data_IF_465961767255
#
_entry.id   IF_465961767255
#
_cell.length_a   1.000
_cell.length_b   1.000
_cell.length_c   1.000
_cell.angle_alpha   90.00
_cell.angle_beta   90.00
_cell.angle_gamma   90.00
#
_symmetry.space_group_name_H-M   'P 1'
#
loop_
_entity.id
_entity.type
_entity.pdbx_description
1 polymer ?
#
# COMPACT_ATOMS: atom_id res chain seq x y z
N UNK A 1 -4.59 -13.52 8.81
CA UNK A 1 -5.84 -13.92 7.82
C UNK A 1 -5.03 -14.39 7.07
N UNK A 2 -4.89 -15.61 6.68
CA UNK A 2 -3.55 -16.06 5.71
C UNK A 2 -4.94 -16.25 4.05
N UNK A 3 -4.95 -15.24 3.19
CA UNK A 3 -5.34 -15.55 2.46
C UNK A 3 -4.48 -16.63 1.02
N UNK A 4 -5.28 -17.92 0.88
CA UNK A 4 -4.30 -18.60 0.44
C UNK A 4 -4.71 -18.31 -0.94
N UNK A 5 -4.45 -17.95 -2.16
CA UNK A 5 -4.48 -17.36 -3.51
C UNK A 5 -4.64 -19.15 -4.10
N UNK A 6 -5.77 -19.37 -4.58
CA UNK A 6 -5.89 -20.73 -5.58
C UNK A 6 -4.87 -19.80 -6.83
N UNK A 7 -4.21 -20.39 -7.56
CA UNK A 7 -3.68 -19.89 -8.63
C UNK A 7 -4.58 -20.84 -9.54
N UNK A 8 -5.97 -20.74 -10.50
CA UNK A 8 -6.56 -20.96 -11.52
C UNK A 8 -5.86 -20.57 -12.62
N UNK A 9 -5.06 -21.13 -13.51
CA UNK A 9 -4.42 -20.78 -14.92
C UNK A 9 -6.12 -21.02 -15.77
N UNK A 10 -6.23 -20.18 -16.26
CA UNK A 10 -7.40 -19.79 -17.61
C UNK A 10 -6.47 -19.86 -18.76
N UNK A 11 -6.58 -20.91 -19.72
CA UNK A 11 -5.81 -20.51 -21.16
C UNK A 11 -5.80 -19.37 -21.99
N UNK A 12 -4.61 -19.39 -23.25
CA UNK A 12 -4.81 -18.31 -24.61
C UNK A 12 -5.52 -19.33 -25.07
N UNK A 13 -6.74 -18.43 -25.97
CA UNK A 13 -7.12 -18.44 -27.10
C UNK A 13 -6.63 -17.16 -27.71
N UNK A 14 -5.61 -17.88 -28.98
CA UNK A 14 -5.30 -17.35 -29.79
C UNK A 14 -6.76 -16.58 -30.77
N UNK A 15 -6.84 -16.11 -31.59
CA UNK A 15 -8.04 -16.04 -32.95
C UNK A 15 -6.82 -15.37 -33.69
N UNK A 16 -6.10 -15.79 -34.77
CA UNK A 16 -5.51 -15.38 -36.23
C UNK A 16 -6.95 -15.79 -37.36
N UNK A 17 -6.40 -14.74 -38.07
CA UNK A 17 -6.92 -14.31 -39.22
C UNK A 17 -8.03 -13.36 -39.58
N UNK A 18 -8.47 -12.08 -40.08
CA UNK A 18 -7.61 -11.98 -41.31
C UNK A 18 -7.39 -10.74 -41.82
N UNK A 19 -6.74 -9.97 -43.02
CA UNK A 19 -6.56 -9.34 -43.46
C UNK A 19 -7.30 -9.53 -44.97
N UNK A 20 -8.45 -8.57 -45.16
CA UNK A 20 -8.47 -8.53 -46.74
C UNK A 20 -8.76 -6.73 -47.00
N UNK A 21 -8.27 -6.12 -48.24
CA UNK A 21 -8.31 -4.86 -48.45
C UNK A 21 -8.91 -5.18 -49.95
N UNK A 22 -9.90 -4.37 -50.06
CA UNK A 22 -10.63 -4.67 -51.61
C UNK A 22 -11.14 -2.88 -51.33
N UNK A 23 -10.45 -2.05 -52.41
CA UNK A 23 -11.77 -0.92 -53.14
C UNK A 23 -12.66 -0.50 -53.08
N UNK A 24 -12.54 0.78 -53.26
CA UNK A 24 -13.03 2.00 -53.78
C UNK A 24 -14.85 1.81 -54.25
N UNK A 25 -15.60 2.70 -53.85
CA UNK A 25 -16.22 3.75 -54.13
C UNK A 25 -17.47 4.27 -54.33
N UNK A 26 -17.70 5.53 -53.91
CA UNK A 26 -18.87 6.66 -54.53
C UNK A 26 -19.86 6.54 -53.24
N UNK A 27 -20.32 7.91 -53.40
CA UNK A 27 -20.90 9.39 -53.24
C UNK A 27 -21.75 9.55 -52.15
N UNK A 28 -21.63 10.65 -51.32
CA UNK A 28 -22.38 11.62 -50.49
C UNK A 28 -23.01 11.95 -49.39
N UNK A 29 -23.04 13.28 -48.69
CA UNK A 29 -22.47 13.32 -47.24
C UNK A 29 -23.41 14.37 -46.74
N UNK A 30 -23.88 14.87 -45.48
CA UNK A 30 -23.26 15.13 -44.67
C UNK A 30 -24.06 14.76 -43.02
N UNK A 31 -22.85 14.46 -41.86
CA UNK A 31 -23.55 14.77 -40.81
C UNK A 31 -22.37 15.14 -39.78
N UNK A 32 -22.09 16.19 -39.06
CA UNK A 32 -21.18 16.08 -38.30
C UNK A 32 -21.33 15.28 -36.99
N UNK A 33 -20.38 14.34 -37.17
CA UNK A 33 -19.98 13.85 -36.31
C UNK A 33 -18.95 14.61 -34.88
N UNK A 34 -19.46 15.46 -34.17
CA UNK A 34 -18.68 15.91 -32.76
C UNK A 34 -17.47 14.73 -32.85
N UNK A 35 -16.45 15.07 -32.73
CA UNK A 35 -15.03 14.61 -32.46
C UNK A 35 -15.41 14.80 -31.02
N UNK A 36 -16.66 14.22 -29.58
CA UNK A 36 -15.98 14.10 -28.49
C UNK A 36 -14.64 14.17 -27.79
N UNK A 37 -14.11 15.40 -27.35
CA UNK A 37 -12.87 14.77 -26.81
C UNK A 37 -13.21 14.12 -25.46
N UNK A 38 -11.98 12.75 -25.19
CA UNK A 38 -12.38 11.98 -24.36
C UNK A 38 -12.00 13.35 -22.82
N UNK A 39 -13.53 13.49 -22.13
CA UNK A 39 -13.12 14.04 -21.11
C UNK A 39 -12.37 13.58 -20.24
N UNK A 40 -11.10 14.02 -19.75
CA UNK A 40 -10.90 13.24 -18.08
C UNK A 40 -11.90 13.07 -17.46
N UNK A 41 -11.42 11.62 -16.97
CA UNK A 41 -12.76 11.30 -16.06
C UNK A 41 -12.21 12.21 -14.98
N UNK A 42 -13.06 12.88 -14.44
CA UNK A 42 -13.21 13.91 -13.21
C UNK A 42 -12.98 13.30 -12.23
N UNK A 43 -11.71 13.48 -11.93
CA UNK A 43 -11.48 12.78 -10.57
C UNK A 43 -11.90 14.02 -9.58
N UNK A 44 -12.82 13.06 -8.83
CA UNK A 44 -13.99 14.09 -7.66
C UNK A 44 -12.50 14.68 -7.10
N UNK A 45 -12.39 16.41 -7.14
CA UNK A 45 -11.85 17.21 -6.93
C UNK A 45 -11.39 16.01 -5.42
N UNK A 46 -10.27 15.89 -4.47
CA UNK A 46 -9.79 15.33 -3.48
C UNK A 46 -9.77 16.79 -2.63
N UNK A 47 -10.85 16.82 -2.08
CA UNK A 47 -11.58 17.88 -0.70
C UNK A 47 -10.24 18.56 0.29
N UNK A 48 -8.88 17.64 -0.25
CA UNK A 48 -8.24 17.59 1.34
C UNK A 48 -6.09 17.20 0.33
N UNK A 49 -5.70 18.33 1.04
CA UNK A 49 -4.19 17.96 0.58
C UNK A 49 -3.55 16.99 1.46
N UNK A 50 -2.28 16.61 0.60
CA UNK A 50 -1.33 15.47 1.48
C UNK A 50 -0.81 16.28 2.79
N UNK A 51 -0.76 16.91 3.05
CA UNK A 51 -0.58 17.44 4.72
C UNK A 51 -1.64 17.24 4.94
N UNK A 52 -2.86 17.63 5.03
CA UNK A 52 -4.11 17.57 6.02
C UNK A 52 -4.58 15.40 5.76
N UNK A 53 -4.23 15.15 4.92
CA UNK A 53 -4.36 13.43 4.88
C UNK A 53 -3.30 13.04 6.18
N UNK A 54 -1.88 13.55 5.99
CA UNK A 54 -0.64 13.12 6.92
C UNK A 54 -1.29 13.66 8.31
N UNK A 55 -1.90 15.09 8.61
CA UNK A 55 -2.58 14.71 10.04
C UNK A 55 -3.47 14.11 10.46
N UNK A 56 -4.08 13.57 9.51
CA UNK A 56 -5.21 12.84 10.07
C UNK A 56 -4.73 10.96 10.15
N UNK A 57 -3.25 10.63 9.47
CA UNK A 57 -2.82 9.67 9.70
C UNK A 57 -2.02 9.53 11.33
N UNK A 58 -2.62 8.51 11.84
CA UNK A 58 -2.23 8.23 13.68
C UNK A 58 -0.59 7.52 13.49
N UNK A 59 0.39 8.22 13.06
CA UNK A 59 2.04 8.01 12.92
C UNK A 59 2.21 6.74 13.85
N UNK A 60 1.84 7.13 15.20
CA UNK A 60 2.38 6.18 16.54
C UNK A 60 1.42 5.13 16.75
N UNK A 61 0.75 4.87 15.92
CA UNK A 61 -0.72 3.97 15.77
C UNK A 61 -2.14 4.04 16.34
N UNK A 62 -2.81 3.27 17.06
CA UNK A 62 -4.27 3.68 17.47
C UNK A 62 -3.97 3.70 19.11
N UNK A 63 -4.73 3.36 20.09
CA UNK A 63 -4.48 3.38 21.20
C UNK A 63 -4.77 2.02 21.41
N UNK A 64 -5.48 1.35 20.75
CA UNK A 64 -5.59 -0.23 21.05
C UNK A 64 -4.42 -1.15 19.68
N UNK A 65 -3.70 -0.10 18.90
CA UNK A 65 -2.59 -0.86 18.37
C UNK A 65 -1.86 0.51 18.70
N UNK A 66 -0.54 0.75 19.48
CA UNK A 66 0.27 1.33 19.56
C UNK A 66 1.71 1.04 18.32
N UNK A 67 2.63 2.26 17.95
CA UNK A 67 3.30 1.87 17.05
C UNK A 67 4.35 2.52 17.75
N UNK A 68 5.26 1.77 18.19
CA UNK A 68 6.41 2.71 18.95
C UNK A 68 8.24 2.09 17.50
N UNK A 69 8.26 4.11 17.34
CA UNK A 69 9.38 3.92 16.20
C UNK A 69 10.73 3.68 16.61
N UNK A 70 11.77 2.66 15.94
CA UNK A 70 13.14 2.80 16.68
C UNK A 70 13.39 3.83 15.15
N UNK A 71 13.48 4.87 15.83
CA UNK A 71 14.59 5.96 14.97
C UNK A 71 15.87 6.34 15.12
N UNK A 72 16.34 5.41 15.68
CA UNK A 72 17.88 5.83 15.23
C UNK A 72 18.73 4.72 14.44
N UNK A 73 19.34 6.09 13.78
CA UNK A 73 20.38 5.23 12.73
C UNK A 73 19.56 5.92 10.97
N UNK A 74 18.14 6.18 11.10
CA UNK A 74 17.44 6.58 10.01
C UNK A 74 17.50 7.99 9.50
N UNK A 75 17.89 8.30 8.12
CA UNK A 75 17.55 10.01 7.79
C UNK A 75 16.08 10.00 7.96
N UNK A 76 15.08 11.07 8.67
CA UNK A 76 14.14 11.33 7.90
C UNK A 76 13.86 11.84 6.45
N UNK A 77 13.93 10.68 5.76
CA UNK A 77 14.06 11.67 4.16
C UNK A 77 12.29 11.65 3.90
N UNK A 78 12.00 12.16 2.55
CA UNK A 78 11.18 12.24 1.99
C UNK A 78 10.09 10.77 1.99
N UNK A 79 10.94 9.58 2.01
CA UNK A 79 10.89 8.52 1.15
C UNK A 79 11.00 7.86 1.86
N UNK A 80 11.46 7.77 3.13
CA UNK A 80 11.57 6.98 4.49
C UNK A 80 10.16 7.43 5.22
N UNK A 81 9.97 8.34 5.33
CA UNK A 81 8.46 9.53 5.82
C UNK A 81 7.61 8.98 5.13
N UNK A 82 7.39 8.65 3.69
CA UNK A 82 6.63 8.07 2.77
C UNK A 82 6.22 6.67 3.39
N UNK A 83 7.46 6.28 3.20
CA UNK A 83 7.11 4.87 3.64
C UNK A 83 6.72 4.11 4.80
N UNK A 84 7.29 5.03 6.38
CA UNK A 84 6.37 4.71 7.79
C UNK A 84 5.36 5.50 7.14
N UNK A 85 4.44 6.56 6.49
CA UNK A 85 3.07 6.64 6.25
C UNK A 85 2.42 5.61 5.96
N UNK A 86 3.03 5.24 4.85
CA UNK A 86 2.52 3.92 3.84
C UNK A 86 2.45 2.70 5.24
N UNK A 87 2.58 2.39 5.87
CA UNK A 87 2.96 1.31 7.33
C UNK A 87 2.03 2.25 8.10
N UNK A 88 2.12 3.27 8.92
CA UNK A 88 0.97 3.50 10.00
C UNK A 88 -0.13 3.10 8.91
N UNK A 89 -0.62 3.66 8.04
CA UNK A 89 -1.73 3.63 7.33
C UNK A 89 -2.65 2.03 7.64
N UNK A 90 -1.65 0.92 7.19
CA UNK A 90 -2.08 -0.13 6.92
C UNK A 90 -2.29 -0.69 8.59
N UNK A 91 -2.01 -0.27 9.39
CA UNK A 91 -1.89 -1.04 10.91
C UNK A 91 -2.78 0.20 11.02
N UNK A 92 -3.12 0.93 10.72
CA UNK A 92 -4.30 2.07 11.28
C UNK A 92 -5.64 1.18 10.96
N UNK A 93 -5.66 0.49 9.72
CA UNK A 93 -6.92 0.34 9.12
C UNK A 93 -6.95 -0.88 10.07
N UNK A 94 -6.15 -2.13 9.69
CA UNK A 94 -6.45 -3.25 10.79
C UNK A 94 -6.65 -3.30 11.87
N UNK A 95 -6.45 -2.03 12.51
CA UNK A 95 -6.60 -1.67 14.43
C UNK A 95 -8.21 -1.12 14.15
N UNK A 96 -8.69 -0.93 12.96
CA UNK A 96 -10.03 -0.06 13.18
C UNK A 96 -11.20 -1.16 12.43
N UNK A 97 -12.49 -1.13 13.46
CA UNK A 97 -13.66 -1.53 13.04
C UNK A 97 -14.25 -1.14 11.57
N UNK A 98 -14.59 0.26 11.36
CA UNK A 98 -15.07 0.96 10.38
C UNK A 98 -14.37 1.85 9.43
N UNK A 99 -14.29 1.03 8.34
CA UNK A 99 -13.30 1.63 7.40
C UNK A 99 -13.42 2.59 6.13
N UNK A 100 -14.64 2.95 6.37
CA UNK A 100 -15.43 4.24 5.60
C UNK A 100 -14.31 6.31 5.82
N UNK A 101 -14.04 5.83 6.92
CA UNK A 101 -13.45 7.19 6.82
C UNK A 101 -11.64 7.27 6.85
N UNK A 102 -11.18 5.75 6.46
CA UNK A 102 -9.82 5.17 6.64
C UNK A 102 -9.56 5.10 4.91
N UNK A 103 -10.33 4.14 4.49
CA UNK A 103 -9.42 3.99 3.18
C UNK A 103 -9.76 5.16 2.74
N UNK A 104 -10.46 6.45 2.03
CA UNK A 104 -10.01 7.31 1.28
C UNK A 104 -8.74 7.82 1.29
N UNK A 105 -8.40 8.22 2.53
CA UNK A 105 -6.73 8.30 3.16
C UNK A 105 -5.94 7.88 2.22
N UNK A 106 -6.55 6.71 1.86
CA UNK A 106 -4.70 5.57 1.05
C UNK A 106 -4.48 6.00 -0.03
N UNK A 107 -5.31 7.12 -1.01
CA UNK A 107 -5.01 8.06 -1.99
C UNK A 107 -3.51 8.35 -1.87
N UNK A 108 -3.31 9.20 -0.80
CA UNK A 108 -2.47 10.18 0.08
C UNK A 108 -0.93 9.11 0.22
N UNK A 109 -0.86 7.64 0.28
CA UNK A 109 0.03 6.78 1.05
C UNK A 109 0.33 5.83 -0.17
N UNK A 110 -0.65 5.47 -1.15
CA UNK A 110 -0.17 4.38 -2.53
C UNK A 110 -0.98 5.42 -3.76
N UNK A 111 0.11 4.74 -4.66
CA UNK A 111 -0.01 5.33 -6.23
C UNK A 111 -1.85 4.37 -6.36
N UNK A 112 -2.28 5.34 -7.59
CA UNK A 112 -3.57 5.26 -7.46
C UNK A 112 -4.02 3.78 -8.33
N UNK A 113 -3.16 3.10 -8.69
CA UNK A 113 -3.37 1.43 -9.13
C UNK A 113 -3.60 0.53 -8.26
N UNK A 114 -2.32 1.13 -6.86
CA UNK A 114 -2.69 0.17 -5.38
C UNK A 114 -3.83 0.51 -5.02
N UNK A 115 -4.51 1.79 -5.07
CA UNK A 115 -5.63 1.96 -4.01
C UNK A 115 -6.86 1.58 -4.97
N UNK A 116 -6.83 1.83 -6.26
CA UNK A 116 -8.55 1.46 -6.82
C UNK A 116 -8.46 -0.21 -7.16
N UNK A 117 -6.97 -1.03 -6.79
CA UNK A 117 -6.96 -2.56 -6.92
C UNK A 117 -6.97 -3.35 -5.27
N UNK A 118 -6.56 -2.44 -4.32
CA UNK A 118 -6.58 -3.01 -3.32
C UNK A 118 -7.30 -2.30 -1.69
N UNK A 119 -7.49 -1.28 -2.06
CA UNK A 119 -7.88 -0.27 -1.07
C UNK A 119 -9.84 0.40 -1.25
N UNK A 120 -9.88 0.41 -2.57
CA UNK A 120 -11.51 1.44 -3.22
C UNK A 120 -12.34 0.18 -2.77
N UNK A 121 -12.37 -1.51 -2.94
CA UNK A 121 -12.85 -1.79 -2.94
C UNK A 121 -13.66 -2.45 -1.80
N UNK A 122 -12.89 -2.15 -0.20
CA UNK A 122 -13.23 -2.17 0.79
C UNK A 122 -13.39 -1.05 1.86
N UNK A 123 -13.85 0.00 0.71
CA UNK A 123 -13.72 1.50 1.59
C UNK A 123 -15.17 1.56 2.38
N UNK A 124 -16.06 0.63 2.64
CA UNK A 124 -17.34 0.60 3.18
C UNK A 124 -17.33 -0.98 4.16
N UNK A 125 -16.43 -1.91 3.87
CA UNK A 125 -16.07 -2.41 4.84
C UNK A 125 -15.85 -2.77 6.50
N UNK A 126 -16.52 -3.58 6.91
CA UNK A 126 -16.27 -3.51 8.58
C UNK A 126 -15.68 -4.59 9.29
N UNK A 127 -14.54 -4.62 9.83
CA UNK A 127 -13.68 -5.12 10.52
C UNK A 127 -14.51 -5.79 11.66
N UNK A 128 -14.94 -7.14 11.93
CA UNK A 128 -15.40 -7.19 13.16
C UNK A 128 -14.36 -7.99 14.22
N UNK A 129 -13.31 -8.29 13.59
CA UNK A 129 -11.70 -8.66 14.92
C UNK A 129 -11.23 -7.53 14.54
N UNK A 130 -10.81 -6.53 14.27
CA UNK A 130 -9.91 -5.71 14.17
C UNK A 130 -7.88 -6.31 15.43
N UNK A 131 -6.76 -5.80 14.76
CA UNK A 131 -5.73 -6.61 15.06
C UNK A 131 -5.74 -5.40 16.13
N UNK A 132 -4.65 -5.64 17.12
CA UNK A 132 -4.66 -4.67 18.93
C UNK A 132 -3.77 -5.58 19.24
N UNK A 133 -2.76 -4.71 20.33
CA UNK A 133 -1.36 -4.78 20.71
C UNK A 133 -0.67 -4.19 19.95
N UNK A 134 0.78 -3.98 20.97
CA UNK A 134 1.59 -2.89 20.91
C UNK A 134 3.03 -3.64 19.56
N UNK A 135 3.12 -2.72 18.61
CA UNK A 135 4.30 -3.17 17.30
C UNK A 135 5.43 -2.11 17.84
N UNK A 136 6.17 -2.90 17.44
CA UNK A 136 7.61 -1.91 17.27
C UNK A 136 7.86 -2.08 15.95
N UNK A 137 8.66 -0.91 15.44
CA UNK A 137 8.99 -1.25 13.98
C UNK A 137 10.17 -0.26 14.13
N UNK A 138 11.27 -0.90 13.41
CA UNK A 138 12.52 -0.57 12.65
C UNK A 138 13.09 -0.19 11.20
N UNK A 139 13.42 0.70 10.71
CA UNK A 139 13.92 0.82 9.67
C UNK A 139 15.12 -0.23 9.32
N UNK A 140 15.19 -0.67 8.20
CA UNK A 140 16.32 -1.79 8.17
C UNK A 140 17.56 -1.01 6.92
N UNK A 141 16.68 -0.75 5.59
CA UNK A 141 17.20 0.06 5.03
C UNK A 141 16.24 0.64 3.74
N UNK A 142 16.75 1.08 2.37
CA UNK A 142 16.32 1.52 1.34
C UNK A 142 17.43 1.60 -0.02
N UNK A 143 16.45 0.41 -1.13
CA UNK A 143 17.17 -0.18 -1.65
C UNK A 143 16.80 0.44 -3.38
N UNK A 144 17.82 1.35 -3.88
CA UNK A 144 17.06 1.49 -5.05
C UNK A 144 17.00 0.49 -6.63
N UNK A 145 15.42 0.60 -6.76
CA UNK A 145 15.29 -0.75 -7.54
C UNK A 145 14.95 0.17 -9.37
N UNK A 146 14.79 1.43 -9.47
CA UNK A 146 14.83 1.81 -10.51
C UNK A 146 14.83 3.71 -10.59
N UNK A 147 14.95 4.26 -11.60
CA UNK A 147 14.73 5.89 -11.14
C UNK A 147 14.26 6.73 -10.10
N UNK A 148 12.81 5.96 -10.68
CA UNK A 148 11.98 6.42 -9.39
C UNK A 148 11.45 5.80 -8.57
N UNK A 149 11.94 4.34 -8.59
CA UNK A 149 11.46 3.49 -7.37
C UNK A 149 12.40 3.10 -6.62
N UNK A 150 12.12 2.82 -5.46
CA UNK A 150 13.12 2.33 -4.22
C UNK A 150 12.09 1.25 -3.09
N UNK A 151 12.72 0.58 -2.61
CA UNK A 151 12.11 -0.39 -1.91
C UNK A 151 12.48 -0.21 -0.59
N UNK A 152 11.78 0.32 0.37
CA UNK A 152 11.69 0.58 1.83
C UNK A 152 11.71 -0.67 2.77
N UNK A 153 12.24 -1.00 3.54
CA UNK A 153 12.41 -2.02 4.58
C UNK A 153 12.09 -1.91 5.88
N UNK A 154 11.25 -2.33 6.71
CA UNK A 154 10.96 -2.35 7.98
C UNK A 154 11.21 -3.51 8.68
N UNK A 155 11.61 -3.53 9.81
CA UNK A 155 11.58 -4.72 10.40
C UNK A 155 10.56 -4.53 11.45
N UNK A 156 9.96 -5.79 11.54
CA UNK A 156 8.58 -5.29 12.93
C UNK A 156 8.59 -6.36 13.76
N UNK A 157 8.33 -6.32 15.10
CA UNK A 157 8.71 -6.85 16.29
C UNK A 157 6.83 -7.00 16.34
N UNK A 158 6.37 -8.45 15.74
CA UNK A 158 4.72 -8.60 15.83
C UNK A 158 4.32 -9.51 16.68
N UNK A 159 5.13 -9.63 17.78
CA UNK A 159 5.27 -10.93 19.18
C UNK A 159 3.78 -10.76 19.68
N UNK A 160 3.44 -9.41 20.16
CA UNK A 160 2.41 -9.16 20.66
C UNK A 160 1.09 -8.74 20.25
N UNK A 161 1.18 -8.34 18.44
CA UNK A 161 -0.09 -8.39 17.55
C UNK A 161 -0.67 -9.69 17.58
N UNK A 162 -2.30 -9.55 17.87
CA UNK A 162 -3.17 -10.46 17.64
C UNK A 162 -4.37 -9.50 17.42
N UNK A 163 -5.63 -10.77 17.26
CA UNK A 163 -7.05 -10.14 16.81
C UNK A 163 -7.70 -9.39 18.52
N UNK A 164 -8.53 -8.45 18.34
CA UNK A 164 -9.35 -7.64 19.69
C UNK A 164 -9.41 -9.21 20.27
N UNK A 165 -10.49 -9.86 19.61
CA UNK A 165 -11.22 -10.98 20.55
C UNK A 165 -10.21 -11.61 21.37
N UNK A 166 -8.99 -11.68 20.76
CA UNK A 166 -8.18 -12.77 21.38
C UNK A 166 -7.63 -12.52 22.73
N UNK A 167 -7.51 -13.07 23.99
CA UNK A 167 -6.98 -12.97 25.21
C UNK A 167 -5.58 -12.80 24.79
N UNK A 168 -4.81 -11.55 25.49
CA UNK A 168 -3.56 -11.32 25.44
C UNK A 168 -2.61 -12.68 25.30
N UNK A 169 -2.44 -13.27 24.75
CA UNK A 169 -1.50 -14.36 24.53
C UNK A 169 -0.22 -13.94 24.86
N UNK A 170 0.46 -14.84 25.49
CA UNK A 170 2.25 -14.62 25.26
C UNK A 170 2.28 -14.44 24.16
N UNK A 171 3.78 -14.06 23.84
CA UNK A 171 4.90 -13.10 22.65
C UNK A 171 4.73 -14.69 21.35
N UNK A 172 4.26 -14.15 20.66
CA UNK A 172 4.90 -15.20 19.45
C UNK A 172 6.65 -15.72 18.81
N UNK A 173 6.53 -16.85 19.43
CA UNK A 173 7.74 -17.69 19.09
C UNK A 173 8.25 -16.84 17.86
N UNK A 174 7.64 -16.98 16.74
CA UNK A 174 8.32 -16.29 15.57
C UNK A 174 7.97 -14.80 14.84
N UNK A 175 8.80 -13.72 15.74
CA UNK A 175 7.76 -12.63 16.35
C UNK A 175 8.89 -11.61 15.21
N UNK A 176 9.75 -11.45 14.43
CA UNK A 176 10.15 -10.40 13.58
C UNK A 176 9.75 -10.52 12.33
N UNK A 177 9.01 -9.79 11.73
CA UNK A 177 8.52 -9.64 10.43
C UNK A 177 9.24 -8.56 9.69
N UNK A 178 9.81 -9.08 8.46
CA UNK A 178 10.48 -8.40 7.31
C UNK A 178 9.88 -7.19 6.17
N UNK A 179 9.01 -6.54 6.52
CA UNK A 179 8.12 -5.79 6.07
C UNK A 179 8.34 -4.82 4.70
N UNK A 180 8.46 -4.97 3.49
CA UNK A 180 8.86 -4.49 2.62
C UNK A 180 7.80 -3.33 1.84
N UNK A 181 8.28 -2.20 1.54
CA UNK A 181 6.78 -1.13 0.91
C UNK A 181 8.33 -0.52 -0.58
N UNK A 182 7.82 -1.26 -1.46
CA UNK A 182 7.51 -0.51 -3.05
C UNK A 182 7.29 0.87 -3.23
N UNK A 183 8.02 1.81 -3.21
CA UNK A 183 7.98 3.24 -2.96
C UNK A 183 8.12 3.52 -4.70
N UNK A 184 7.09 4.64 -5.07
CA UNK A 184 7.30 5.01 -6.76
C UNK A 184 7.38 6.40 -6.04
N UNK A 185 7.81 7.27 -7.10
CA UNK A 185 7.86 8.66 -7.13
C UNK A 185 6.68 9.15 -7.97
N UNK A 186 6.10 10.00 -7.90
CA UNK A 186 4.83 10.16 -9.14
C UNK A 186 4.52 11.79 -9.01
N UNK A 187 4.35 12.16 -10.01
CA UNK A 187 3.06 13.35 -10.01
C UNK A 187 1.71 13.39 -9.76
N UNK A 188 1.40 14.29 -8.48
CA UNK A 188 0.02 13.90 -8.16
C UNK A 188 -0.63 15.09 -8.28
N UNK A 189 -2.16 15.08 -8.08
CA UNK A 189 -3.28 16.12 -8.84
C UNK A 189 -2.70 17.26 -8.04
N UNK A 190 -2.09 17.54 -6.92
CA UNK A 190 -2.29 19.07 -6.61
C UNK A 190 -0.33 19.62 -7.45
N UNK A 191 0.01 18.83 -8.36
CA UNK A 191 1.03 19.26 -9.28
C UNK A 191 2.30 19.02 -8.82
N UNK A 192 2.49 18.35 -7.66
CA UNK A 192 3.72 17.77 -6.86
C UNK A 192 3.92 16.49 -6.75
N UNK A 193 5.12 16.51 -6.74
CA UNK A 193 5.64 15.14 -6.60
C UNK A 193 6.04 14.08 -5.68
N UNK A 194 5.71 13.54 -5.38
CA UNK A 194 5.43 12.47 -3.40
C UNK A 194 5.94 11.23 -4.09
N UNK A 195 6.46 10.55 -2.70
CA UNK A 195 6.72 9.16 -2.65
C UNK A 195 5.52 7.95 -2.46
N UNK A 196 5.02 7.73 -3.24
CA UNK A 196 3.66 6.58 -2.59
C UNK A 196 4.16 5.29 -2.71
N UNK A 197 3.50 4.03 -1.58
CA UNK A 197 3.68 3.02 -2.08
C UNK A 197 2.51 2.45 -3.20
N UNK A 198 3.57 1.81 -4.15
CA UNK A 198 2.79 0.95 -4.91
C UNK A 198 3.19 -0.61 -4.68
N UNK A 199 3.64 -1.05 -3.65
CA UNK A 199 3.02 -2.71 -3.02
C UNK A 199 3.55 -2.38 -1.62
N UNK A 200 3.22 -3.41 -0.96
CA UNK A 200 3.50 -4.09 0.84
C UNK A 200 3.58 -5.58 0.16
N UNK A 201 4.63 -5.85 0.38
CA UNK A 201 5.41 -7.26 0.87
C UNK A 201 5.35 -7.79 2.25
N UNK A 202 4.47 -8.16 2.81
CA UNK A 202 4.57 -9.03 3.69
C UNK A 202 5.41 -10.20 3.81
N UNK A 203 6.57 -10.10 5.26
CA UNK A 203 7.70 -11.25 5.29
C UNK A 203 8.24 -11.35 4.15
N UNK A 204 9.40 -10.60 4.12
CA UNK A 204 10.30 -10.52 2.90
C UNK A 204 10.87 -11.07 2.79
N UNK A 205 11.14 -12.49 2.26
CA UNK A 205 12.08 -13.58 1.96
C UNK A 205 13.26 -13.49 1.08
N UNK A 206 12.96 -12.29 -0.24
CA UNK A 206 14.65 -12.27 -0.52
C UNK A 206 15.26 -11.16 0.46
N UNK A 207 14.66 -10.32 1.44
CA UNK A 207 15.61 -9.85 2.09
C UNK A 207 15.94 -10.40 3.35
N UNK A 208 15.55 -11.25 3.44
CA UNK A 208 16.23 -12.47 4.63
C UNK A 208 17.44 -11.94 4.90
N UNK A 209 18.50 -12.89 4.06
CA UNK A 209 19.99 -12.78 3.48
C UNK A 209 20.26 -11.81 4.27
N UNK A 210 19.59 -10.25 4.15
CA UNK A 210 20.74 -8.85 4.43
C UNK A 210 20.01 -8.81 5.28
N UNK A 211 18.78 -8.65 6.18
CA UNK A 211 18.24 -7.93 7.32
C UNK A 211 17.81 -8.64 8.29
N UNK A 212 17.37 -10.39 7.84
CA UNK A 212 16.77 -11.46 8.40
C UNK A 212 17.58 -11.86 10.04
N UNK A 213 18.74 -11.80 10.38
CA UNK A 213 19.81 -11.97 11.41
C UNK A 213 19.78 -10.68 12.14
N UNK A 214 19.96 -9.48 11.64
CA UNK A 214 19.39 -8.49 12.45
C UNK A 214 18.28 -7.83 13.11
N UNK A 215 17.11 -8.57 12.08
CA UNK A 215 15.91 -8.33 12.42
C UNK A 215 15.28 -9.47 13.52
N UNK A 216 15.53 -10.79 13.31
CA UNK A 216 15.82 -11.33 14.75
C UNK A 216 16.01 -10.97 15.78
N UNK A 217 17.08 -10.75 15.90
CA UNK A 217 17.99 -10.18 16.91
C UNK A 217 17.43 -9.23 18.15
N UNK A 218 16.73 -8.11 16.83
CA UNK A 218 16.29 -6.75 17.02
C UNK A 218 14.75 -7.27 17.99
N UNK A 219 13.77 -8.05 17.17
CA UNK A 219 12.64 -7.70 17.55
C UNK A 219 12.48 -8.96 19.22
N UNK A 220 12.55 -8.57 19.98
CA UNK A 220 12.71 -9.01 21.63
C UNK A 220 12.07 -8.59 22.54
N UNK A 221 11.09 -7.22 21.93
CA UNK A 221 10.50 -6.18 22.77
C UNK A 221 9.63 -6.91 23.56
N UNK A 222 9.31 -5.65 25.24
CA UNK A 222 8.69 -6.37 26.34
C UNK A 222 7.33 -4.92 26.03
N UNK A 223 6.58 -5.22 26.42
CA UNK A 223 5.28 -4.40 26.68
C UNK A 223 5.51 -3.05 27.92
#
# INVERSE_FOLDING_TARGET
MRIRLKVVAAAVVAVAAGLTAVGCSGDDPPAGSTTSPATPSSAVALSMTFDEANRKLPMDGTKDLPITWEVSGAQDTDLVLAARRSLAFIYWEQASTVWAPIIPLGRYFYTEEHYQKLLAPYANAIETNPLAGRLWVKYMGAEKTGPDETTVTFCDDIGFLRSAEQPSPPARQQRWNLESYRMKKVMTGDGESHWLADGLIDNDGKREAKYGAQCAAWAKHKP
#
